data_IF_732388402997
#
_entry.id   IF_732388402997
#
_cell.length_a   1.000
_cell.length_b   1.000
_cell.length_c   1.000
_cell.angle_alpha   90.00
_cell.angle_beta   90.00
_cell.angle_gamma   90.00
#
_symmetry.space_group_name_H-M   'P 1'
#
loop_
_entity.id
_entity.type
_entity.pdbx_description
1 polymer ?
#
# COMPACT_ATOMS: atom_id res chain seq x y z
N UNK A 1 11.66 8.07 -7.84
CA UNK A 1 12.04 8.99 -9.33
C UNK A 1 12.25 7.90 -10.28
N UNK A 2 11.72 8.46 -11.50
CA UNK A 2 11.92 7.77 -12.64
C UNK A 2 11.68 8.56 -13.84
N UNK A 3 12.36 7.77 -14.90
CA UNK A 3 12.52 8.43 -16.47
C UNK A 3 11.66 9.77 -16.76
N UNK A 4 10.74 9.89 -16.40
CA UNK A 4 9.70 10.66 -16.81
C UNK A 4 9.25 11.88 -15.66
N UNK A 5 10.30 12.03 -14.44
CA UNK A 5 10.13 13.15 -13.57
C UNK A 5 9.33 12.82 -12.30
N UNK A 6 9.30 13.77 -11.83
CA UNK A 6 8.46 13.38 -10.16
C UNK A 6 7.01 13.85 -10.57
N UNK A 7 6.18 12.59 -9.75
CA UNK A 7 4.85 12.17 -10.37
C UNK A 7 4.18 13.55 -9.03
N UNK A 8 3.42 14.40 -9.39
CA UNK A 8 2.98 15.67 -8.46
C UNK A 8 1.95 15.32 -8.05
N UNK A 9 1.65 15.91 -6.05
CA UNK A 9 0.46 15.67 -5.67
C UNK A 9 -0.44 16.94 -6.35
N UNK A 10 -1.66 15.96 -6.83
CA UNK A 10 -2.64 16.76 -7.00
C UNK A 10 -3.14 18.35 -6.80
N UNK A 11 -3.38 18.35 -5.24
CA UNK A 11 -3.36 19.29 -4.19
C UNK A 11 -2.62 20.05 -3.98
N UNK A 12 -1.16 19.91 -3.71
CA UNK A 12 -0.04 20.46 -4.09
C UNK A 12 1.26 20.21 -4.77
N UNK A 13 1.44 20.78 -5.68
CA UNK A 13 1.59 20.21 -7.34
C UNK A 13 3.57 20.62 -7.15
N UNK A 14 3.93 21.66 -6.04
CA UNK A 14 4.80 21.62 -5.87
C UNK A 14 5.97 20.28 -4.81
N UNK A 15 4.70 19.76 -4.15
CA UNK A 15 5.18 18.43 -3.58
C UNK A 15 5.05 17.05 -4.21
N UNK A 16 6.33 15.96 -4.37
CA UNK A 16 5.50 14.91 -4.69
C UNK A 16 4.65 14.01 -3.92
N UNK A 17 4.05 13.20 -5.02
CA UNK A 17 3.22 12.14 -4.90
C UNK A 17 3.43 11.27 -3.65
N UNK A 18 4.89 11.08 -3.17
CA UNK A 18 5.18 10.20 -2.36
C UNK A 18 5.16 8.27 -3.43
N UNK A 19 5.62 7.59 -3.15
CA UNK A 19 5.24 6.30 -3.84
C UNK A 19 5.53 5.48 -3.11
N UNK A 20 5.81 4.11 -3.78
CA UNK A 20 5.91 3.94 -4.95
C UNK A 20 5.04 3.93 -6.02
N UNK A 21 3.73 3.39 -5.01
CA UNK A 21 2.50 3.69 -6.40
C UNK A 21 2.31 5.33 -6.44
N UNK A 22 2.84 6.31 -7.06
CA UNK A 22 3.14 7.10 -7.04
C UNK A 22 1.74 8.31 -8.30
N UNK A 23 2.14 7.40 -8.94
CA UNK A 23 1.02 7.52 -10.65
C UNK A 23 -0.48 7.03 -10.48
N UNK A 24 -0.47 6.12 -9.73
CA UNK A 24 -2.15 5.39 -9.50
C UNK A 24 -2.35 6.52 -7.96
N UNK A 25 -1.83 6.79 -7.28
CA UNK A 25 -2.18 7.73 -6.18
C UNK A 25 -2.64 9.24 -6.98
N UNK A 26 -1.70 9.57 -7.72
CA UNK A 26 -2.03 10.84 -8.01
C UNK A 26 -3.49 11.16 -9.34
N UNK A 27 -3.58 9.96 -9.97
CA UNK A 27 -4.17 10.00 -11.20
C UNK A 27 -6.14 9.34 -10.42
N UNK A 28 -5.59 9.19 -9.56
CA UNK A 28 -6.67 8.71 -8.72
C UNK A 28 -7.71 10.19 -7.82
N UNK A 29 -6.42 10.63 -7.44
CA UNK A 29 -6.78 12.19 -6.69
C UNK A 29 -7.31 12.92 -7.66
N UNK A 30 -6.45 13.22 -8.50
CA UNK A 30 -6.75 14.37 -9.40
C UNK A 30 -7.87 13.82 -10.47
N UNK A 31 -8.91 12.84 -10.20
CA UNK A 31 -10.59 12.44 -10.70
C UNK A 31 -10.15 12.21 -12.27
N UNK A 32 -8.87 11.55 -12.55
CA UNK A 32 -9.03 11.21 -13.85
C UNK A 32 -9.14 9.34 -14.14
N UNK A 33 -8.92 8.98 -13.36
CA UNK A 33 -9.62 7.16 -13.09
C UNK A 33 -10.42 7.16 -12.13
N UNK A 34 -11.39 6.46 -12.12
CA UNK A 34 -12.60 5.71 -10.51
C UNK A 34 -11.83 5.31 -9.66
N UNK A 35 -10.74 4.21 -10.33
CA UNK A 35 -9.84 3.79 -9.37
C UNK A 35 -7.95 3.20 -9.89
N UNK A 36 -7.25 2.98 -9.21
CA UNK A 36 -6.35 2.19 -9.94
C UNK A 36 -5.98 0.97 -8.81
N UNK A 37 -4.63 0.61 -9.35
CA UNK A 37 -4.18 -0.57 -8.56
C UNK A 37 -2.77 -0.27 -7.90
N UNK A 38 -2.42 -0.31 -6.72
CA UNK A 38 -1.47 0.21 -6.30
C UNK A 38 -0.69 -1.35 -5.99
N UNK A 39 0.90 -1.47 -5.46
CA UNK A 39 1.79 -2.36 -5.16
C UNK A 39 2.15 -2.09 -3.64
N UNK A 40 2.79 -2.35 -2.82
CA UNK A 40 3.07 -1.91 -1.97
C UNK A 40 3.88 -3.41 -1.25
N UNK A 41 5.24 -3.11 -0.88
CA UNK A 41 6.08 -3.97 -0.06
C UNK A 41 6.04 -3.59 1.15
N UNK A 42 6.45 -1.92 1.67
CA UNK A 42 6.48 -1.51 2.80
C UNK A 42 6.12 0.01 2.61
N UNK A 43 5.00 0.13 2.69
CA UNK A 43 4.38 1.91 2.58
C UNK A 43 3.97 2.03 1.29
N UNK A 44 4.24 1.60 -0.08
CA UNK A 44 4.02 2.06 -1.53
C UNK A 44 2.84 2.05 -1.99
N UNK A 45 1.52 2.10 -1.17
CA UNK A 45 0.05 2.15 -1.20
C UNK A 45 -0.54 3.20 -0.52
N UNK A 46 -0.01 2.80 1.09
CA UNK A 46 -0.59 4.01 2.05
C UNK A 46 0.07 5.01 1.80
N UNK A 47 1.30 5.38 1.81
CA UNK A 47 2.30 6.61 1.46
C UNK A 47 1.39 7.16 0.75
N UNK A 48 1.64 6.82 -0.87
CA UNK A 48 0.88 7.96 -1.51
C UNK A 48 -0.50 8.34 -1.41
N UNK A 49 -1.28 7.45 -1.24
CA UNK A 49 -2.75 7.56 -0.84
C UNK A 49 -2.58 8.81 0.65
N UNK A 50 -1.54 8.48 1.77
CA UNK A 50 -1.66 9.58 2.25
C UNK A 50 -1.13 11.35 2.33
N UNK A 51 -0.40 11.52 1.17
CA UNK A 51 0.29 12.29 0.65
C UNK A 51 -0.68 12.50 -0.15
N UNK A 52 -1.85 12.16 -1.16
CA UNK A 52 -2.30 12.34 -1.93
C UNK A 52 -3.69 12.61 -1.84
N UNK A 53 -4.12 12.53 -0.53
CA UNK A 53 -5.52 12.25 0.20
C UNK A 53 -6.34 11.25 -0.71
N UNK A 54 -6.28 10.26 -1.08
CA UNK A 54 -6.55 9.12 -1.66
C UNK A 54 -6.91 8.05 -0.57
N UNK A 55 -8.10 7.01 -1.05
CA UNK A 55 -8.17 6.07 -0.11
C UNK A 55 -7.09 4.73 -0.63
N UNK A 56 -6.39 4.09 0.08
CA UNK A 56 -5.97 3.22 -0.23
C UNK A 56 -6.04 2.10 0.70
N UNK A 57 -6.65 0.55 0.00
CA UNK A 57 -6.36 -0.92 0.32
C UNK A 57 -5.05 -1.71 0.57
N UNK A 58 -4.48 -1.74 0.97
CA UNK A 58 -3.26 -2.59 1.56
C UNK A 58 -3.45 -3.90 1.98
N UNK A 59 -3.87 -5.03 1.14
CA UNK A 59 -4.68 -6.22 1.89
C UNK A 59 -3.80 -7.00 2.59
N UNK A 60 -3.91 -7.94 3.33
CA UNK A 60 -3.27 -8.59 3.52
C UNK A 60 -2.36 -9.69 2.67
N UNK A 61 -0.97 -10.18 2.85
CA UNK A 61 -0.21 -10.97 1.50
C UNK A 61 -0.61 -11.98 1.17
N UNK A 62 -1.21 -12.70 -0.08
CA UNK A 62 -1.30 -13.28 -0.53
C UNK A 62 -2.88 -13.34 -0.82
N UNK A 63 -4.07 -12.52 -0.80
CA UNK A 63 -4.96 -11.95 -0.80
C UNK A 63 -5.74 -11.94 -2.39
N UNK A 64 -4.06 -11.40 -2.94
CA UNK A 64 -4.37 -10.84 -4.54
C UNK A 64 -3.37 -11.36 -4.89
N UNK A 65 -3.24 -12.25 -6.12
CA UNK A 65 -2.50 -12.89 -6.96
C UNK A 65 -1.56 -11.90 -7.59
N UNK A 66 -0.26 -12.11 -7.42
CA UNK A 66 1.19 -11.08 -8.05
C UNK A 66 1.48 -11.68 -9.21
N UNK A 67 1.29 -12.68 -9.76
CA UNK A 67 1.45 -12.90 -11.23
C UNK A 67 1.37 -11.97 -12.01
N UNK A 68 2.51 -11.67 -13.09
CA UNK A 68 2.63 -11.08 -14.12
C UNK A 68 3.08 -9.81 -13.63
N UNK A 69 3.52 -9.30 -12.05
CA UNK A 69 3.90 -7.79 -11.60
C UNK A 69 5.55 -8.07 -11.43
N UNK A 70 5.40 -7.23 -11.67
CA UNK A 70 7.42 -6.81 -11.26
C UNK A 70 8.07 -6.91 -9.49
N UNK A 71 8.29 -8.03 -9.25
CA UNK A 71 8.84 -8.14 -7.87
C UNK A 71 9.33 -7.40 -7.33
N UNK A 72 9.81 -7.10 -6.34
CA UNK A 72 10.52 -5.86 -5.36
C UNK A 72 10.71 -6.76 -4.18
N UNK A 73 10.04 -7.43 -3.33
CA UNK A 73 10.23 -8.48 -2.67
C UNK A 73 8.96 -9.28 -2.71
N UNK A 74 9.47 -10.82 -3.32
CA UNK A 74 8.37 -11.62 -3.30
C UNK A 74 7.45 -12.46 -1.95
N UNK A 75 8.47 -11.97 -0.19
CA UNK A 75 7.34 -12.36 0.66
C UNK A 75 7.20 -11.31 1.41
N UNK A 76 6.96 -9.68 0.95
CA UNK A 76 6.25 -8.95 1.10
C UNK A 76 5.21 -7.91 0.21
N UNK A 77 5.13 -8.38 -0.75
CA UNK A 77 4.86 -7.38 -1.77
C UNK A 77 3.43 -8.01 -2.39
N UNK A 78 2.63 -7.21 -1.87
CA UNK A 78 1.03 -6.84 -1.94
C UNK A 78 0.70 -6.31 -3.45
N UNK A 79 -0.74 -6.14 -3.55
CA UNK A 79 -1.71 -5.71 -4.52
C UNK A 79 -2.79 -5.44 -3.92
N UNK A 80 -3.68 -4.41 -4.43
CA UNK A 80 -4.45 -3.04 -3.78
C UNK A 80 -5.01 -2.02 -4.45
N UNK A 81 -6.80 -1.86 -4.43
CA UNK A 81 -6.72 -0.75 -4.94
C UNK A 81 -6.46 0.49 -4.12
N UNK A 82 -6.89 1.35 -5.16
CA UNK A 82 -6.43 2.90 -5.17
C UNK A 82 -7.79 3.57 -5.39
N UNK A 83 -8.40 4.38 -4.57
CA UNK A 83 -9.74 5.17 -4.70
C UNK A 83 -9.91 6.41 -3.91
N UNK A 84 -11.04 6.65 -4.17
CA UNK A 84 -11.50 7.91 -3.52
C UNK A 84 -12.27 7.52 -2.40
N UNK A 85 -12.98 6.39 -2.18
CA UNK A 85 -13.80 5.64 -0.91
C UNK A 85 -13.66 4.58 -0.66
N UNK A 86 -13.37 4.75 0.62
CA UNK A 86 -13.60 3.00 1.15
C UNK A 86 -14.33 1.75 0.39
N UNK A 87 -15.31 2.04 -0.36
CA UNK A 87 -16.60 1.46 -0.86
C UNK A 87 -16.08 1.02 -2.09
N UNK A 88 -15.52 1.97 -2.98
CA UNK A 88 -15.05 2.22 -4.23
C UNK A 88 -13.83 0.81 -3.64
N UNK A 89 -12.79 1.06 -3.09
CA UNK A 89 -11.72 0.21 -2.32
C UNK A 89 -12.42 -1.39 -2.27
N UNK A 90 -13.35 -1.58 -1.93
CA UNK A 90 -14.26 -2.48 -1.32
C UNK A 90 -14.55 -3.38 -2.66
N UNK A 91 -15.23 -2.85 -3.55
CA UNK A 91 -15.56 -2.72 -4.85
C UNK A 91 -14.95 -4.20 -5.75
N UNK A 92 -13.50 -2.97 -5.93
CA UNK A 92 -12.09 -3.22 -6.45
C UNK A 92 -11.47 -4.27 -6.12
N UNK A 93 -11.60 -4.66 -4.69
CA UNK A 93 -10.74 -5.60 -4.03
C UNK A 93 -11.73 -7.00 -4.31
N UNK A 94 -13.29 -6.67 -4.43
CA UNK A 94 -14.05 -8.28 -4.21
C UNK A 94 -13.62 -8.79 -6.01
N UNK A 95 -13.34 -8.04 -6.78
CA UNK A 95 -13.01 -7.97 -8.15
C UNK A 95 -11.81 -8.82 -8.18
N UNK A 96 -10.71 -8.99 -7.47
CA UNK A 96 -9.39 -9.03 -7.70
C UNK A 96 -8.58 -9.87 -6.61
N UNK A 97 -9.30 -10.24 -5.80
CA UNK A 97 -8.90 -10.69 -4.46
C UNK A 97 -8.95 -12.33 -4.70
N UNK A 98 -8.20 -13.33 -4.45
CA UNK A 98 -8.50 -14.37 -4.80
C UNK A 98 -7.45 -15.39 -5.37
N UNK A 99 -7.21 -16.73 -5.28
CA UNK A 99 -6.31 -17.02 -5.92
C UNK A 99 -6.21 -17.38 -7.32
N UNK A 100 -5.53 -17.08 -8.33
CA UNK A 100 -5.51 -17.08 -9.98
C UNK A 100 -4.81 -18.91 -10.58
N UNK A 101 -4.34 -19.79 -9.25
CA UNK A 101 -3.47 -20.86 -9.49
C UNK A 101 -2.09 -20.70 -9.90
N UNK A 102 -1.64 -19.18 -10.27
CA UNK A 102 -0.71 -19.07 -11.03
C UNK A 102 0.67 -18.07 -9.73
N UNK A 103 -0.27 -17.57 -8.68
CA UNK A 103 0.89 -17.18 -7.87
C UNK A 103 0.50 -18.67 -6.84
N UNK A 104 1.84 -18.95 -6.64
CA UNK A 104 1.54 -19.78 -5.25
C UNK A 104 1.03 -19.63 -3.77
N UNK A 105 1.84 -17.77 -3.75
CA UNK A 105 1.56 -17.28 -2.29
C UNK A 105 -0.23 -17.01 -2.32
N UNK A 106 -1.06 -16.66 -3.61
CA UNK A 106 -2.16 -16.56 -3.11
C UNK A 106 -3.60 -17.30 -3.14
N UNK A 107 -4.16 -17.03 -1.95
CA UNK A 107 -5.30 -17.83 -1.25
C UNK A 107 -6.93 -17.46 -1.50
N UNK A 108 -7.59 -18.30 -1.71
CA UNK A 108 -8.82 -17.53 -2.10
C UNK A 108 -9.63 -17.62 -0.39
N UNK A 109 -10.11 -16.97 0.04
CA UNK A 109 -10.58 -16.47 1.72
C UNK A 109 -11.77 -15.43 0.99
N UNK A 110 -13.09 -15.86 1.83
CA UNK A 110 -14.16 -15.13 1.55
C UNK A 110 -13.70 -13.44 1.90
N UNK A 111 -14.74 -12.80 1.33
CA UNK A 111 -14.25 -11.12 1.44
C UNK A 111 -15.86 -10.20 1.39
N UNK A 112 -16.26 -9.92 2.83
CA UNK A 112 -17.71 -9.35 2.65
C UNK A 112 -17.62 -8.08 2.74
N UNK A 113 -18.12 -7.00 1.95
CA UNK A 113 -18.25 -5.77 2.35
C UNK A 113 -19.87 -5.65 2.82
N UNK A 114 -19.71 -4.64 3.72
CA UNK A 114 -21.33 -3.93 4.47
C UNK A 114 -21.18 -2.79 4.91
N UNK A 115 -21.71 -1.99 3.84
CA UNK A 115 -21.91 -0.44 4.24
C UNK A 115 -22.48 0.23 5.54
N UNK A 116 -23.59 -0.51 5.42
CA UNK A 116 -24.29 -0.82 6.95
C UNK A 116 -24.56 -1.06 7.73
N UNK A 117 -23.32 -1.74 8.16
CA UNK A 117 -22.99 -3.07 9.38
C UNK A 117 -22.79 -1.96 10.84
N UNK A 118 -23.50 -2.27 10.83
CA UNK A 118 -23.56 -1.55 12.85
C UNK A 118 -22.17 -1.85 13.54
N UNK A 119 -21.33 -0.74 13.88
CA UNK A 119 -20.33 -1.13 14.81
C UNK A 119 -20.11 -0.43 15.98
N UNK A 120 -21.19 -0.81 16.38
CA UNK A 120 -21.67 -0.44 17.87
C UNK A 120 -21.31 -1.84 18.89
N UNK A 121 -20.57 -1.21 19.76
CA UNK A 121 -19.74 -2.30 20.63
C UNK A 121 -18.60 -2.93 20.06
N UNK A 122 -18.25 -2.59 18.40
CA UNK A 122 -17.06 -3.29 18.45
C UNK A 122 -15.95 -2.71 19.30
N UNK A 123 -14.98 -4.10 19.26
CA UNK A 123 -13.49 -3.75 20.13
C UNK A 123 -12.34 -2.83 18.94
N UNK A 124 -12.14 -1.84 19.18
CA UNK A 124 -11.09 -0.80 18.08
C UNK A 124 -9.88 -1.23 19.04
N UNK A 125 -8.91 -1.79 18.48
CA UNK A 125 -7.30 -1.06 19.16
C UNK A 125 -6.59 0.03 18.54
N UNK A 126 -6.07 0.71 19.49
CA UNK A 126 -5.54 1.79 19.08
C UNK A 126 -4.26 2.28 19.65
N UNK A 127 -3.29 3.13 19.03
CA UNK A 127 -2.33 3.72 19.98
C UNK A 127 -1.85 4.79 20.69
N UNK A 128 -1.53 4.73 21.50
CA UNK A 128 -1.75 6.83 22.39
C UNK A 128 -1.29 7.73 21.62
N UNK A 129 -1.89 8.87 21.61
CA UNK A 129 -1.20 10.28 21.36
C UNK A 129 -1.45 9.94 19.52
N UNK A 130 -2.03 8.94 18.85
CA UNK A 130 -2.37 9.22 18.00
C UNK A 130 -4.16 9.30 16.91
N UNK A 131 -4.08 10.24 16.17
CA UNK A 131 -5.70 10.24 15.62
C UNK A 131 -6.90 10.51 16.22
N UNK A 132 -6.54 11.11 17.26
CA UNK A 132 -7.45 11.37 18.23
C UNK A 132 -8.62 11.95 17.75
N UNK A 133 -9.03 12.72 16.79
CA UNK A 133 -10.13 13.07 15.97
C UNK A 133 -10.93 11.84 15.18
N UNK A 134 -10.19 10.80 14.70
CA UNK A 134 -10.71 9.61 14.54
C UNK A 134 -11.51 8.99 15.74
N UNK A 135 -10.76 8.92 17.13
CA UNK A 135 -10.89 7.89 17.87
C UNK A 135 -11.87 8.79 18.48
N UNK A 136 -12.79 9.75 18.59
CA UNK A 136 -13.70 10.30 18.61
C UNK A 136 -14.72 10.02 18.05
N UNK A 137 -14.88 9.89 16.96
CA UNK A 137 -15.49 9.81 15.55
C UNK A 137 -16.02 8.42 15.85
N UNK A 138 -15.17 7.23 16.48
CA UNK A 138 -15.27 5.90 16.88
C UNK A 138 -16.14 5.45 18.15
N UNK A 139 -15.67 6.61 19.25
CA UNK A 139 -16.71 6.38 20.33
C UNK A 139 -18.09 6.81 20.44
N UNK A 140 -18.02 7.93 19.64
CA UNK A 140 -18.91 8.82 19.07
C UNK A 140 -20.34 7.58 18.19
N UNK A 141 -19.92 6.53 17.36
CA UNK A 141 -20.38 5.19 17.01
C UNK A 141 -20.30 4.42 17.43
N UNK A 142 -20.13 4.42 19.29
CA UNK A 142 -20.29 3.41 20.52
C UNK A 142 -19.50 2.42 20.01
N UNK A 143 -18.21 2.35 19.84
CA UNK A 143 -17.30 1.18 19.37
C UNK A 143 -16.03 1.62 20.69
N UNK A 144 -16.08 0.32 21.31
CA UNK A 144 -15.27 0.27 22.50
C UNK A 144 -13.51 0.41 22.01
N UNK A 145 -13.29 1.43 22.21
CA UNK A 145 -11.55 1.29 22.54
C UNK A 145 -11.13 0.56 23.22
N UNK A 146 -9.66 0.15 22.55
CA UNK A 146 -8.79 -0.74 23.85
C UNK A 146 -7.21 -0.23 23.44
N UNK A 147 -6.14 0.12 24.21
CA UNK A 147 -5.35 0.68 23.86
C UNK A 147 -4.55 -0.47 23.50
N UNK A 148 -3.63 -1.05 22.47
CA UNK A 148 -2.88 -1.64 22.26
C UNK A 148 -1.06 -1.51 22.32
N UNK A 149 -0.58 -2.51 22.05
CA UNK A 149 1.42 -1.91 22.32
C UNK A 149 1.61 -3.04 20.50
N UNK A 150 2.11 -3.01 19.81
CA UNK A 150 3.08 -3.22 19.11
C UNK A 150 4.33 -4.09 19.48
N UNK A 151 4.53 -5.30 18.29
CA UNK A 151 6.00 -6.03 19.06
C UNK A 151 7.11 -4.48 18.69
N UNK A 152 7.71 -4.99 19.86
CA UNK A 152 9.26 -3.56 19.24
C UNK A 152 9.75 -3.21 18.42
N UNK A 153 10.80 -2.28 18.10
CA UNK A 153 10.98 -1.52 16.63
C UNK A 153 11.98 -2.33 16.07
N UNK A 154 12.63 -3.14 17.12
CA UNK A 154 13.69 -4.21 16.96
C UNK A 154 13.15 -5.59 16.12
N UNK A 155 12.36 -5.86 16.28
CA UNK A 155 11.37 -7.14 14.82
C UNK A 155 10.86 -5.90 13.60
N UNK A 156 10.49 -5.08 14.12
CA UNK A 156 10.13 -4.26 12.79
C UNK A 156 11.35 -3.83 11.77
N UNK A 157 12.34 -3.47 12.12
CA UNK A 157 13.43 -3.52 12.02
C UNK A 157 14.56 -4.52 11.07
N UNK A 158 14.20 -5.83 11.51
CA UNK A 158 14.62 -7.18 11.00
C UNK A 158 13.85 -7.21 9.79
N UNK A 159 12.90 -7.06 9.96
CA UNK A 159 11.86 -7.46 8.68
C UNK A 159 11.99 -6.63 7.48
N UNK A 160 12.20 -5.31 8.10
CA UNK A 160 12.75 -4.28 6.94
C UNK A 160 14.04 -4.47 6.33
N UNK A 161 14.90 -5.42 6.91
CA UNK A 161 16.23 -5.74 6.08
C UNK A 161 16.22 -6.69 5.39
N UNK A 162 15.05 -7.63 5.83
CA UNK A 162 14.37 -8.30 4.38
C UNK A 162 14.17 -8.36 3.36
N UNK A 163 13.09 -6.88 3.36
CA UNK A 163 13.29 -6.27 1.82
C UNK A 163 14.30 -6.14 1.18
N UNK A 164 15.63 -5.48 1.81
CA UNK A 164 16.92 -4.79 1.00
C UNK A 164 17.52 -5.92 0.54
N UNK A 165 17.37 -7.26 1.10
CA UNK A 165 17.72 -8.48 0.65
C UNK A 165 16.81 -8.99 -0.56
N UNK A 166 15.79 -9.39 -0.24
CA UNK A 166 14.81 -9.37 -1.11
C UNK A 166 15.12 -8.66 -3.04
N UNK A 167 15.36 -7.49 -2.94
CA UNK A 167 14.89 -6.87 -3.79
C UNK A 167 16.75 -6.70 -4.65
N UNK A 168 17.67 -6.76 -3.68
CA UNK A 168 18.96 -6.94 -4.20
C UNK A 168 19.25 -8.53 -4.43
N UNK A 169 18.52 -9.26 -4.85
CA UNK A 169 18.15 -10.47 -5.17
C UNK A 169 17.17 -10.21 -5.99
N UNK A 170 16.54 -10.02 -6.20
CA UNK A 170 15.25 -9.48 -7.65
C UNK A 170 16.11 -8.42 -8.70
N UNK A 171 16.56 -8.16 -8.77
CA UNK A 171 17.33 -6.88 -9.19
C UNK A 171 19.26 -7.14 -9.75
N UNK A 172 19.62 -8.36 -8.85
CA UNK A 172 20.78 -8.69 -9.18
C UNK A 172 21.30 -8.50 -10.80
N UNK A 173 20.93 -8.77 -11.80
CA UNK A 173 20.91 -9.09 -12.93
C UNK A 173 21.02 -7.57 -13.58
N UNK A 174 20.01 -6.95 -13.40
CA UNK A 174 19.87 -5.34 -13.80
C UNK A 174 21.13 -4.65 -13.04
N UNK A 175 21.52 -5.15 -12.32
CA UNK A 175 22.61 -4.27 -11.26
C UNK A 175 23.62 -4.39 -11.58
N UNK A 176 24.18 -5.92 -12.31
CA UNK A 176 24.96 -6.14 -12.58
C UNK A 176 25.58 -5.65 -14.12
N UNK A 177 24.59 -5.67 -14.72
CA UNK A 177 24.54 -4.64 -16.13
C UNK A 177 24.68 -3.56 -16.12
N UNK A 178 25.00 -2.61 -15.34
CA UNK A 178 25.03 -1.60 -15.17
C UNK A 178 23.94 -0.68 -15.42
N UNK A 179 22.49 -1.77 -15.94
CA UNK A 179 21.75 -0.47 -16.57
C UNK A 179 21.43 1.04 -14.86
N UNK A 180 21.23 1.41 -15.72
CA UNK A 180 20.70 2.94 -15.22
C UNK A 180 19.29 3.25 -15.94
N UNK A 181 18.61 4.38 -15.22
CA UNK A 181 17.42 5.14 -15.76
C UNK A 181 18.06 5.90 -16.95
N UNK A 182 16.74 6.70 -17.65
CA UNK A 182 17.48 7.62 -19.27
C UNK A 182 18.41 8.56 -18.49
N UNK A 183 18.67 9.20 -17.11
CA UNK A 183 19.09 10.31 -16.35
C UNK A 183 20.07 9.78 -15.77
N UNK A 184 20.83 8.17 -16.03
CA UNK A 184 22.24 7.55 -14.99
C UNK A 184 22.24 7.46 -13.43
N UNK A 185 20.96 7.37 -13.53
CA UNK A 185 20.94 7.04 -11.52
C UNK A 185 20.68 5.82 -11.76
N UNK A 186 21.49 4.97 -10.69
CA UNK A 186 21.51 3.91 -10.00
C UNK A 186 19.79 3.37 -9.75
N UNK A 187 19.83 2.36 -9.40
CA UNK A 187 18.50 2.23 -8.82
C UNK A 187 18.74 1.87 -7.44
N UNK A 188 19.82 2.25 -7.18
CA UNK A 188 19.97 1.89 -5.62
C UNK A 188 20.87 2.92 -5.08
N UNK A 189 20.92 4.10 -5.73
CA UNK A 189 21.62 5.50 -5.24
C UNK A 189 23.14 5.43 -5.71
N UNK A 190 23.78 5.89 -5.22
CA UNK A 190 25.09 6.09 -5.24
C UNK A 190 25.63 5.75 -3.75
N UNK A 191 26.30 4.76 -3.55
CA UNK A 191 27.06 4.61 -1.86
C UNK A 191 27.60 5.78 -1.92
#
# INVERSE_FOLDING_TARGET
>A
QWFGGMTRNPFFPEQGSSGSSAGSAAAVSAGLVGFAIGSETLGSIVSPCTRCRATGLRPTFGRVSRYGCMPLSWTMDKLGPIARSVEDCAIVFAAIHGADGKDAAAVTRPFHWAATRDVKGMRVGYFEGKDEDALEILRGLGVTLVPIDLPGRQLANQLASMLSIEAAAAFDEVTAEGITDAHGFNLWGER
#
